data_IF_936116958780
#
_entry.id   IF_936116958780
#
_cell.length_a   1.000
_cell.length_b   1.000
_cell.length_c   1.000
_cell.angle_alpha   90.00
_cell.angle_beta   90.00
_cell.angle_gamma   90.00
#
_symmetry.space_group_name_H-M   'P 1'
#
loop_
_entity.id
_entity.type
_entity.pdbx_description
1 polymer ?
#
# COMPACT_ATOMS: atom_id res chain seq x y z
N UNK A 1 -3.03 -9.06 -7.39
CA UNK A 1 -2.74 -7.72 -6.65
C UNK A 1 -1.65 -8.27 -5.46
N UNK A 2 -1.95 -9.11 -5.03
CA UNK A 2 -1.07 -9.63 -3.77
C UNK A 2 0.45 -9.98 -4.34
N UNK A 3 0.56 -10.47 -5.64
CA UNK A 3 1.75 -11.15 -6.12
C UNK A 3 2.06 -9.78 -6.79
N UNK A 4 1.63 -8.91 -7.63
CA UNK A 4 1.87 -7.61 -7.99
C UNK A 4 3.14 -6.77 -6.98
N UNK A 5 2.21 -6.74 -6.02
CA UNK A 5 2.54 -5.82 -4.69
C UNK A 5 3.84 -6.58 -4.37
N UNK A 6 4.15 -7.84 -4.10
CA UNK A 6 5.07 -8.67 -3.88
C UNK A 6 6.45 -8.65 -5.31
N UNK A 7 6.19 -8.23 -6.09
CA UNK A 7 6.88 -8.67 -7.66
C UNK A 7 7.23 -9.58 -8.21
N UNK A 8 6.20 -10.14 -7.93
CA UNK A 8 6.18 -12.08 -8.75
C UNK A 8 5.40 -11.84 -9.72
N UNK A 9 5.01 -11.33 -10.98
CA UNK A 9 4.41 -10.76 -12.09
C UNK A 9 4.26 -12.10 -12.81
N UNK A 10 5.45 -13.21 -12.62
CA UNK A 10 4.99 -14.00 -13.29
C UNK A 10 3.73 -15.34 -12.47
N UNK A 11 4.19 -15.33 -10.96
CA UNK A 11 3.16 -15.76 -10.57
C UNK A 11 1.41 -14.98 -10.52
N UNK A 12 1.55 -13.55 -10.96
CA UNK A 12 0.46 -12.99 -11.31
C UNK A 12 -0.23 -13.33 -12.54
N UNK A 13 0.53 -13.56 -13.52
CA UNK A 13 0.27 -13.91 -14.72
C UNK A 13 -0.72 -15.33 -14.60
N UNK A 14 0.20 -16.15 -13.99
CA UNK A 14 -0.54 -17.53 -13.91
C UNK A 14 -1.59 -17.42 -13.24
N UNK A 15 -2.09 -16.48 -12.10
CA UNK A 15 -3.38 -17.15 -11.42
C UNK A 15 -4.22 -16.37 -12.21
N UNK A 16 -4.17 -15.13 -13.07
CA UNK A 16 -5.38 -14.60 -14.28
C UNK A 16 -5.25 -15.85 -15.10
N UNK A 17 -4.39 -16.56 -15.53
CA UNK A 17 -4.50 -17.52 -16.79
C UNK A 17 -5.53 -18.74 -16.16
N UNK A 18 -5.16 -19.46 -15.10
CA UNK A 18 -5.93 -20.47 -14.21
C UNK A 18 -7.69 -19.51 -13.79
N UNK A 19 -7.75 -18.78 -13.60
CA UNK A 19 -9.04 -18.12 -13.27
C UNK A 19 -9.73 -18.01 -14.79
N UNK A 20 -9.16 -17.28 -15.89
CA UNK A 20 -10.04 -17.52 -16.67
C UNK A 20 -10.02 -18.92 -17.28
N UNK A 21 -8.84 -19.61 -17.08
CA UNK A 21 -9.70 -21.32 -18.01
C UNK A 21 -10.67 -21.88 -16.74
N UNK A 22 -10.86 -21.66 -15.71
CA UNK A 22 -11.47 -22.18 -14.60
C UNK A 22 -13.04 -21.76 -14.84
N UNK A 23 -13.23 -20.64 -15.65
CA UNK A 23 -14.76 -19.44 -15.27
C UNK A 23 -14.89 -19.47 -16.70
N UNK A 24 -15.15 -20.45 -17.69
CA UNK A 24 -15.23 -19.70 -19.43
C UNK A 24 -16.92 -19.22 -19.21
N UNK A 25 -17.59 -19.37 -17.99
CA UNK A 25 -18.79 -19.64 -18.71
C UNK A 25 -19.60 -18.61 -17.40
N UNK A 26 -18.76 -17.75 -16.60
CA UNK A 26 -19.40 -16.75 -16.12
C UNK A 26 -19.17 -15.55 -16.43
N UNK A 27 -19.88 -15.23 -16.98
CA UNK A 27 -20.15 -13.78 -18.03
C UNK A 27 -20.88 -12.71 -16.99
N UNK A 28 -20.52 -12.54 -15.77
CA UNK A 28 -20.29 -11.47 -14.71
C UNK A 28 -19.43 -10.15 -15.10
N UNK A 29 -19.82 -9.32 -15.68
CA UNK A 29 -19.73 -8.02 -15.66
C UNK A 29 -18.39 -7.39 -14.77
N UNK A 30 -18.43 -8.36 -13.67
CA UNK A 30 -17.53 -7.63 -13.03
C UNK A 30 -16.38 -8.65 -12.87
N UNK A 31 -16.07 -9.99 -13.05
CA UNK A 31 -15.01 -11.11 -13.06
C UNK A 31 -14.34 -10.34 -14.35
N UNK A 32 -15.03 -10.20 -15.12
CA UNK A 32 -13.72 -9.57 -16.56
C UNK A 32 -13.22 -8.15 -16.62
N UNK A 33 -13.75 -7.29 -15.76
CA UNK A 33 -13.30 -5.93 -15.18
C UNK A 33 -12.20 -6.56 -14.20
N UNK A 34 -11.74 -7.20 -13.08
CA UNK A 34 -11.21 -7.27 -12.43
C UNK A 34 -9.84 -8.19 -12.35
N UNK A 35 -10.24 -9.10 -13.70
CA UNK A 35 -9.26 -9.51 -14.95
C UNK A 35 -8.62 -8.99 -15.69
N UNK A 36 -9.32 -8.23 -16.37
CA UNK A 36 -8.62 -6.84 -17.19
C UNK A 36 -7.81 -6.13 -16.90
N UNK A 37 -8.67 -5.27 -15.63
CA UNK A 37 -7.67 -4.61 -14.44
C UNK A 37 -6.27 -5.44 -14.24
N UNK A 38 -6.52 -6.31 -13.45
CA UNK A 38 -5.20 -7.06 -13.38
C UNK A 38 -4.26 -7.17 -14.47
N UNK A 39 -4.58 -8.31 -15.79
CA UNK A 39 -4.08 -7.64 -16.48
C UNK A 39 -3.21 -6.22 -17.52
N UNK A 40 -4.12 -5.30 -17.06
CA UNK A 40 -3.57 -3.95 -16.96
C UNK A 40 -2.01 -3.71 -16.19
N UNK A 41 -2.15 -4.19 -15.23
CA UNK A 41 -1.38 -4.01 -14.18
C UNK A 41 -0.22 -4.97 -14.08
N UNK A 42 -0.05 -6.17 -14.67
CA UNK A 42 0.76 -6.46 -15.05
C UNK A 42 1.43 -6.58 -16.47
N UNK A 43 1.06 -5.52 -17.19
CA UNK A 43 1.37 -5.55 -18.45
C UNK A 43 2.21 -3.82 -18.00
N UNK A 44 1.61 -2.99 -17.36
CA UNK A 44 2.62 -1.74 -17.11
C UNK A 44 4.13 -2.29 -16.14
N UNK A 45 3.47 -3.70 -15.32
CA UNK A 45 4.65 -3.82 -14.29
C UNK A 45 6.01 -5.09 -15.34
N UNK A 46 5.44 -4.95 -16.66
CA UNK A 46 6.32 -5.74 -17.60
C UNK A 46 6.98 -4.69 -18.20
N UNK A 47 6.50 -3.61 -19.10
CA UNK A 47 6.52 -3.64 -20.09
C UNK A 47 6.15 -1.83 -19.93
N UNK A 48 5.60 -1.26 -18.62
CA UNK A 48 5.58 -0.15 -18.77
C UNK A 48 4.27 1.06 -18.45
N UNK A 49 3.53 1.90 -18.17
CA UNK A 49 2.51 2.69 -18.29
C UNK A 49 1.74 2.68 -19.17
N UNK A 50 2.55 2.84 -20.61
CA UNK A 50 2.15 3.17 -22.15
C UNK A 50 1.26 1.61 -22.24
N UNK A 51 1.95 0.82 -22.00
CA UNK A 51 1.86 -0.83 -21.79
C UNK A 51 -0.11 -1.30 -21.56
N UNK A 52 -0.15 -0.54 -20.85
CA UNK A 52 -1.20 -0.84 -19.94
C UNK A 52 -2.45 0.19 -20.56
N UNK A 53 -2.18 1.28 -21.14
CA UNK A 53 -3.12 2.20 -21.52
C UNK A 53 -4.29 1.92 -22.51
N UNK A 54 -4.13 1.20 -23.33
CA UNK A 54 -4.99 0.09 -23.93
C UNK A 54 -6.02 -0.69 -23.53
N UNK A 55 -5.68 -1.60 -22.43
CA UNK A 55 -6.02 -2.03 -21.35
C UNK A 55 -7.36 -1.20 -20.85
N UNK A 56 -6.92 -0.01 -19.91
CA UNK A 56 -7.45 0.80 -18.83
C UNK A 56 -8.87 1.54 -20.21
N UNK A 57 -8.35 2.00 -21.70
CA UNK A 57 -9.15 2.57 -22.00
C UNK A 57 -10.54 0.97 -22.36
N UNK A 58 -10.12 0.15 -22.52
CA UNK A 58 -11.27 -0.83 -23.19
C UNK A 58 -11.94 -1.20 -21.45
N UNK A 59 -11.15 -1.24 -20.41
CA UNK A 59 -12.19 -1.09 -18.99
C UNK A 59 -13.16 0.15 -18.67
N UNK A 60 -12.49 1.25 -19.51
CA UNK A 60 -13.34 2.37 -19.07
C UNK A 60 -14.63 2.27 -20.08
N UNK A 61 -14.49 1.33 -21.42
CA UNK A 61 -15.09 1.66 -22.58
C UNK A 61 -16.29 0.80 -22.20
N UNK A 62 -15.86 -0.84 -22.05
CA UNK A 62 -16.38 -2.18 -21.62
C UNK A 62 -17.62 -1.81 -20.29
N UNK A 63 -16.89 -1.31 -19.44
CA UNK A 63 -17.20 -1.08 -18.28
C UNK A 63 -17.58 0.11 -17.59
N UNK A 64 -18.98 1.10 -17.17
CA UNK A 64 -18.79 1.68 -16.73
C UNK A 64 -17.67 1.90 -15.52
N UNK A 65 -16.51 2.45 -15.40
CA UNK A 65 -15.69 3.08 -14.43
C UNK A 65 -16.42 2.71 -13.06
N UNK A 66 -17.30 3.29 -12.81
CA UNK A 66 -18.17 3.24 -11.27
C UNK A 66 -18.07 1.41 -10.68
N UNK A 67 -18.30 0.40 -11.56
CA UNK A 67 -18.13 -0.74 -11.34
C UNK A 67 -16.95 -1.31 -10.94
N UNK A 68 -15.74 -0.73 -11.52
CA UNK A 68 -14.86 -1.25 -10.88
C UNK A 68 -14.13 -0.47 -9.25
N UNK A 69 -14.68 0.70 -9.72
CA UNK A 69 -14.48 1.61 -8.15
C UNK A 69 -15.50 1.02 -7.04
N UNK A 70 -16.58 0.71 -7.36
CA UNK A 70 -17.08 0.20 -6.19
C UNK A 70 -16.44 -1.55 -5.86
N UNK A 71 -15.75 -1.95 -6.34
CA UNK A 71 -14.98 -2.87 -6.23
C UNK A 71 -13.79 -3.32 -5.24
N UNK A 72 -13.61 -1.96 -6.10
CA UNK A 72 -11.78 -2.43 -6.15
C UNK A 72 -11.76 -0.32 -5.72
N UNK A 73 -12.10 0.27 -4.22
CA UNK A 73 -11.60 1.60 -4.28
C UNK A 73 -10.16 2.16 -4.82
N UNK A 74 -9.22 1.29 -4.43
CA UNK A 74 -8.02 1.90 -4.60
C UNK A 74 -7.46 1.62 -6.08
N UNK A 75 -8.34 0.98 -6.82
CA UNK A 75 -7.75 1.79 -8.46
C UNK A 75 -8.00 2.68 -9.08
N UNK A 76 -8.47 3.48 -8.69
CA UNK A 76 -9.05 4.94 -8.95
C UNK A 76 -7.53 5.28 -9.05
N UNK A 77 -6.59 5.84 -7.57
CA UNK A 77 -5.19 6.30 -7.92
C UNK A 77 -4.36 5.34 -8.99
N UNK A 78 -4.43 4.00 -8.92
CA UNK A 78 -3.50 3.30 -9.95
C UNK A 78 -4.09 3.71 -11.15
N UNK A 79 -5.19 3.55 -11.74
CA UNK A 79 -5.47 4.00 -12.93
C UNK A 79 -5.42 5.45 -13.02
N UNK A 80 -5.64 6.73 -12.62
CA UNK A 80 -5.16 7.99 -12.53
C UNK A 80 -3.64 7.68 -12.76
N UNK A 81 -2.64 7.39 -12.02
CA UNK A 81 -1.24 7.36 -11.64
C UNK A 81 -0.21 6.89 -12.96
N UNK A 82 -1.32 5.74 -13.67
CA UNK A 82 -1.04 4.67 -14.86
C UNK A 82 -0.70 6.45 -16.15
N UNK A 83 -2.30 6.39 -16.45
CA UNK A 83 -2.96 7.48 -17.63
C UNK A 83 -2.16 8.78 -17.32
N UNK A 84 -1.64 9.17 -16.29
CA UNK A 84 -0.57 10.56 -16.35
C UNK A 84 0.64 10.25 -16.36
N UNK A 85 1.40 8.73 -15.77
CA UNK A 85 2.86 8.65 -16.47
C UNK A 85 2.97 8.23 -18.00
N UNK A 86 1.74 7.94 -18.56
CA UNK A 86 1.34 7.65 -20.04
C UNK A 86 1.29 9.35 -20.82
N UNK A 87 0.96 10.16 -20.05
CA UNK A 87 0.93 11.42 -21.26
C UNK A 87 -0.82 11.60 -21.49
N UNK A 88 -1.28 10.72 -20.32
CA UNK A 88 -3.39 10.73 -20.59
C UNK A 88 -3.86 11.23 -19.82
N UNK A 89 -3.53 13.00 -19.74
CA UNK A 89 -4.04 13.97 -18.30
C UNK A 89 -5.62 13.71 -18.50
N UNK A 90 -6.38 13.55 -19.61
CA UNK A 90 -7.98 13.75 -19.30
C UNK A 90 -8.11 12.17 -19.30
N UNK A 91 -7.82 11.37 -19.63
CA UNK A 91 -8.02 10.24 -18.87
C UNK A 91 -7.80 10.13 -17.21
N UNK A 92 -6.96 10.50 -16.85
CA UNK A 92 -6.83 10.90 -15.26
C UNK A 92 -8.11 11.46 -14.96
N UNK A 93 -8.12 12.49 -15.40
CA UNK A 93 -9.48 13.37 -15.04
C UNK A 93 -10.60 12.66 -15.13
N UNK A 94 -11.17 12.02 -16.34
CA UNK A 94 -12.57 11.33 -16.20
C UNK A 94 -12.19 10.31 -14.91
N UNK A 95 -11.19 9.29 -14.79
CA UNK A 95 -10.83 8.55 -13.35
C UNK A 95 -11.43 9.27 -12.32
N UNK A 96 -10.93 10.43 -11.75
CA UNK A 96 -10.98 11.24 -10.82
C UNK A 96 -12.44 11.78 -10.42
N UNK A 97 -12.78 12.32 -11.64
CA UNK A 97 -14.09 12.74 -11.67
C UNK A 97 -15.29 11.61 -11.18
N UNK A 98 -14.92 10.37 -12.06
CA UNK A 98 -15.54 9.57 -11.55
C UNK A 98 -15.64 8.61 -10.22
N UNK A 99 -14.63 8.57 -9.58
CA UNK A 99 -14.44 8.67 -8.13
C UNK A 99 -14.86 9.74 -7.05
N UNK A 100 -14.81 10.77 -7.62
CA UNK A 100 -15.77 11.87 -7.10
C UNK A 100 -17.53 11.59 -6.63
N UNK A 101 -17.79 11.50 -7.67
CA UNK A 101 -19.26 11.11 -8.30
C UNK A 101 -19.70 10.13 -7.63
N UNK A 102 -19.20 9.17 -6.94
CA UNK A 102 -19.35 8.07 -6.52
C UNK A 102 -19.31 8.22 -5.06
N UNK A 103 -17.85 9.04 -4.48
CA UNK A 103 -18.06 9.16 -3.17
C UNK A 103 -19.08 10.08 -2.85
N UNK A 104 -19.47 10.66 -3.62
CA UNK A 104 -20.94 11.94 -3.05
C UNK A 104 -22.13 11.12 -3.09
N UNK A 105 -22.19 9.83 -4.22
CA UNK A 105 -23.36 8.77 -3.68
C UNK A 105 -23.38 7.98 -2.95
N UNK A 106 -22.09 7.92 -2.21
CA UNK A 106 -22.11 6.36 -0.98
C UNK A 106 -21.00 7.58 0.19
N UNK A 107 -21.33 8.69 0.70
CA UNK A 107 -21.00 9.09 1.97
C UNK A 107 -20.69 8.23 3.11
N UNK A 108 -21.25 7.13 3.51
CA UNK A 108 -20.71 6.32 4.36
C UNK A 108 -20.07 5.18 4.01
N UNK A 109 -19.42 5.34 3.42
CA UNK A 109 -17.88 4.32 2.32
C UNK A 109 -16.95 4.81 2.34
N UNK A 110 -15.72 4.96 3.48
CA UNK A 110 -14.68 5.73 3.29
C UNK A 110 -13.68 5.25 2.39
N UNK A 111 -13.84 4.09 2.24
CA UNK A 111 -12.52 3.64 0.87
C UNK A 111 -12.93 4.66 -0.31
N UNK A 112 -14.17 4.64 -0.75
CA UNK A 112 -14.80 5.19 -1.71
C UNK A 112 -14.21 6.77 -1.62
N UNK A 113 -14.40 7.27 -0.38
CA UNK A 113 -14.26 9.10 -0.42
C UNK A 113 -12.73 9.32 -0.42
N UNK A 114 -11.71 8.27 0.35
CA UNK A 114 -10.00 8.28 0.41
C UNK A 114 -9.56 8.39 -1.08
N UNK A 115 -10.52 7.34 -1.57
CA UNK A 115 -9.79 6.83 -3.13
C UNK A 115 -10.25 8.04 -4.16
N UNK A 116 -11.78 8.48 -4.14
CA UNK A 116 -11.55 9.48 -4.54
C UNK A 116 -11.19 11.25 -4.54
N UNK A 117 -10.43 11.34 -3.07
CA UNK A 117 -9.45 12.25 -2.72
C UNK A 117 -7.85 11.72 -3.53
N UNK A 118 -7.67 10.82 -3.35
CA UNK A 118 -6.64 9.88 -3.87
C UNK A 118 -6.43 10.41 -5.43
N UNK A 119 -7.58 10.26 -6.24
CA UNK A 119 -7.72 10.62 -7.45
C UNK A 119 -7.56 11.91 -7.73
N UNK A 120 -8.12 12.67 -7.36
CA UNK A 120 -8.55 14.09 -7.68
C UNK A 120 -6.86 14.51 -7.43
N UNK A 121 -6.25 14.12 -6.33
CA UNK A 121 -4.80 14.97 -5.70
C UNK A 121 -3.95 14.40 -6.51
N UNK A 122 -3.98 13.46 -7.27
CA UNK A 122 -3.39 13.22 -8.65
C UNK A 122 -3.87 13.69 -9.73
N UNK A 123 -5.02 13.85 -10.06
CA UNK A 123 -5.08 14.87 -11.39
C UNK A 123 -4.62 15.72 -11.19
N UNK A 124 -5.37 16.88 -10.22
CA UNK A 124 -4.62 18.00 -9.78
C UNK A 124 -3.43 18.60 -9.00
N UNK A 125 -2.85 17.54 -9.14
CA UNK A 125 -1.33 18.22 -8.60
C UNK A 125 -2.01 18.30 -7.31
N UNK A 126 -2.81 18.93 -6.25
CA UNK A 126 -3.13 19.20 -5.47
C UNK A 126 -2.85 17.70 -3.95
N UNK A 127 -1.37 19.00 -3.30
CA UNK A 127 -1.03 18.19 -1.98
C UNK A 127 -1.86 17.86 -0.57
N UNK A 128 -2.73 18.56 -0.55
CA UNK A 128 -4.05 18.36 0.57
C UNK A 128 -4.55 17.39 0.16
N UNK A 129 -4.93 17.20 -1.17
CA UNK A 129 -5.96 16.22 -1.17
C UNK A 129 -4.96 15.05 -1.14
N UNK A 130 -3.79 14.67 -1.67
CA UNK A 130 -3.61 13.35 -1.22
C UNK A 130 -2.66 13.10 0.36
N UNK A 131 -2.90 14.47 0.87
CA UNK A 131 -2.87 14.23 2.50
C UNK A 131 -3.92 14.07 3.21
N UNK A 132 -5.07 14.25 2.98
CA UNK A 132 -6.23 13.54 3.13
C UNK A 132 -6.36 12.32 3.00
N UNK A 133 -6.52 11.82 1.67
CA UNK A 133 -6.02 10.42 1.25
C UNK A 133 -5.32 9.44 2.35
N UNK A 134 -3.44 10.08 2.12
CA UNK A 134 -3.01 9.30 3.30
C UNK A 134 -3.14 9.23 4.56
N UNK A 135 -3.94 10.11 5.35
CA UNK A 135 -4.92 10.04 6.34
C UNK A 135 -5.76 9.21 6.76
N UNK A 136 -6.88 9.08 5.77
CA UNK A 136 -8.52 8.74 6.06
C UNK A 136 -8.22 7.14 4.80
N UNK A 137 -7.44 6.55 4.03
CA UNK A 137 -7.57 5.58 3.64
C UNK A 137 -7.26 4.52 4.43
N UNK A 138 -8.88 3.24 4.88
CA UNK A 138 -8.87 1.97 5.66
C UNK A 138 -7.71 0.78 5.32
N UNK A 139 -7.38 0.98 3.90
CA UNK A 139 -6.44 0.12 3.69
C UNK A 139 -5.39 0.54 3.65
N UNK A 140 -4.34 -0.23 4.54
CA UNK A 140 -3.01 0.02 5.00
C UNK A 140 -2.36 0.41 3.63
N UNK A 141 -2.27 -0.35 2.50
CA UNK A 141 -1.58 -0.28 1.00
C UNK A 141 -1.93 1.06 0.56
N UNK A 142 -3.20 1.42 0.32
CA UNK A 142 -3.52 2.29 -0.39
C UNK A 142 -3.27 3.83 0.46
N UNK A 143 -3.29 3.43 1.80
CA UNK A 143 -2.62 4.41 2.45
C UNK A 143 -1.27 4.79 2.25
N UNK A 144 -0.48 3.73 2.11
CA UNK A 144 1.31 4.03 2.31
C UNK A 144 1.43 4.49 0.50
N UNK A 145 0.69 3.96 -0.62
CA UNK A 145 0.75 4.33 -1.89
C UNK A 145 -0.45 6.22 -2.03
N UNK A 146 -0.95 6.48 -1.35
CA UNK A 146 -1.34 8.07 -1.36
C UNK A 146 -0.15 8.78 -0.58
N UNK A 147 0.71 8.20 0.51
CA UNK A 147 1.99 9.06 0.96
C UNK A 147 3.00 8.67 0.21
N UNK A 148 2.83 7.47 -0.99
CA UNK A 148 4.23 7.77 -1.63
C UNK A 148 3.74 9.07 -3.02
N UNK A 149 2.74 9.23 -3.41
CA UNK A 149 2.33 10.35 -4.41
C UNK A 149 2.28 11.38 -3.76
N UNK A 150 2.32 11.82 -2.39
CA UNK A 150 2.22 13.03 -1.56
C UNK A 150 4.11 13.10 -1.71
N UNK A 151 4.58 12.08 -1.42
CA UNK A 151 6.06 12.35 -1.42
C UNK A 151 6.29 12.79 -2.59
N UNK A 152 6.56 12.06 -3.93
CA UNK A 152 6.70 12.64 -4.99
C UNK A 152 6.00 13.79 -5.47
N UNK A 153 4.91 14.18 -4.96
CA UNK A 153 4.74 15.51 -5.37
C UNK A 153 5.43 16.37 -4.86
N UNK A 154 5.55 16.38 -3.38
CA UNK A 154 6.61 17.41 -3.02
C UNK A 154 8.01 17.61 -3.49
N UNK A 155 8.78 16.24 -3.67
CA UNK A 155 10.08 15.79 -4.59
C UNK A 155 9.77 17.02 -5.92
N UNK A 156 8.79 16.68 -6.92
CA UNK A 156 8.56 17.64 -7.65
C UNK A 156 8.85 19.49 -7.93
N UNK A 157 8.24 19.33 -6.42
CA UNK A 157 8.20 21.18 -6.11
C UNK A 157 9.39 21.94 -5.26
N UNK A 158 10.71 20.57 -5.37
CA UNK A 158 12.06 20.57 -4.81
C UNK A 158 11.86 20.78 -3.38
N UNK A 159 10.60 20.25 -2.47
CA UNK A 159 10.49 20.15 -1.38
C UNK A 159 10.82 18.95 -0.76
N UNK A 160 12.30 18.88 -0.59
CA UNK A 160 12.97 17.63 0.12
C UNK A 160 12.46 17.25 1.13
N UNK A 161 12.21 17.85 2.71
CA UNK A 161 12.19 17.81 3.65
C UNK A 161 10.67 16.53 3.47
N UNK A 162 9.73 17.33 3.32
CA UNK A 162 8.67 16.94 2.93
C UNK A 162 8.10 15.33 2.13
N UNK A 163 9.18 15.62 0.76
CA UNK A 163 9.18 14.42 -0.07
C UNK A 163 9.79 13.11 1.04
N UNK A 164 11.17 13.56 1.60
CA UNK A 164 11.50 12.45 2.31
C UNK A 164 10.63 11.74 3.61
N UNK A 165 10.26 12.63 4.12
CA UNK A 165 9.31 12.16 5.08
C UNK A 165 7.64 11.79 4.52
N UNK A 166 6.97 11.63 3.85
CA UNK A 166 6.22 10.92 3.41
C UNK A 166 6.25 9.89 2.30
N UNK A 167 7.82 10.06 1.61
CA UNK A 167 8.56 8.34 1.29
C UNK A 167 8.06 7.75 2.30
N UNK A 168 9.06 8.05 3.57
CA UNK A 168 9.17 7.10 4.21
C UNK A 168 8.20 6.28 5.37
N UNK A 169 7.25 7.55 5.31
CA UNK A 169 6.18 7.19 5.72
C UNK A 169 5.46 5.68 4.64
N UNK A 170 5.48 6.05 3.52
CA UNK A 170 5.03 4.95 2.47
C UNK A 170 5.81 3.36 2.52
N UNK A 171 6.96 3.32 3.17
CA UNK A 171 8.18 2.63 3.02
C UNK A 171 7.29 1.75 4.57
N UNK A 172 7.08 2.38 5.73
CA UNK A 172 6.48 1.71 6.60
C UNK A 172 5.25 0.82 6.49
N UNK A 173 4.31 1.78 5.73
CA UNK A 173 2.83 1.19 5.38
C UNK A 173 3.10 -0.21 4.35
N UNK A 174 3.79 -0.08 3.48
CA UNK A 174 3.97 -0.93 2.21
C UNK A 174 4.98 -2.40 3.04
N UNK A 175 6.04 -2.08 4.08
CA UNK A 175 6.43 -2.81 5.09
C UNK A 175 5.37 -3.80 5.57
N UNK A 176 4.13 -2.75 6.58
CA UNK A 176 3.60 -3.51 7.19
C UNK A 176 2.08 -4.83 6.13
N UNK A 177 2.17 -4.47 4.70
CA UNK A 177 1.25 -5.36 3.65
C UNK A 177 2.25 -6.18 2.68
N UNK A 178 3.51 -6.08 3.46
CA UNK A 178 4.38 -7.12 2.92
C UNK A 178 4.51 -6.74 1.07
N UNK A 179 4.09 -5.44 0.69
CA UNK A 179 5.00 -5.03 -0.78
C UNK A 179 6.12 -5.00 -0.71
N UNK A 180 6.82 -5.94 -0.87
CA UNK A 180 8.08 -5.69 -1.47
C UNK A 180 8.45 -4.75 -2.35
N UNK A 181 7.67 -5.02 -3.85
CA UNK A 181 8.13 -4.40 -5.10
C UNK A 181 8.14 -2.55 -4.80
N UNK A 182 6.50 -2.49 -4.21
CA UNK A 182 6.34 -0.86 -3.51
C UNK A 182 7.75 -0.58 -2.55
N UNK A 183 8.07 -1.28 -1.73
CA UNK A 183 9.09 -0.85 -1.07
C UNK A 183 10.40 -0.24 -1.37
N UNK A 184 10.59 -1.69 -2.47
CA UNK A 184 11.55 -1.34 -2.81
C UNK A 184 11.88 0.30 -4.13
N UNK A 185 10.75 -0.03 -4.68
CA UNK A 185 10.72 1.22 -5.76
C UNK A 185 10.62 2.28 -4.95
N UNK A 186 10.13 2.53 -3.82
CA UNK A 186 9.98 4.02 -3.08
C UNK A 186 11.81 4.53 -2.27
N UNK A 187 12.08 2.84 -2.07
CA UNK A 187 13.36 2.96 -1.64
C UNK A 187 14.64 3.75 -2.83
N UNK A 188 14.15 3.43 -4.14
CA UNK A 188 14.49 3.89 -5.16
C UNK A 188 15.13 5.17 -5.45
N UNK A 189 13.15 5.96 -5.20
CA UNK A 189 12.93 7.02 -5.16
C UNK A 189 14.01 8.53 -3.86
N UNK A 190 13.72 7.64 -2.83
CA UNK A 190 14.84 8.26 -2.00
C UNK A 190 16.16 8.29 -2.04
N UNK A 191 16.89 7.13 -2.38
CA UNK A 191 18.19 7.32 -3.01
C UNK A 191 18.81 8.40 -4.00
N UNK A 192 17.30 8.35 -4.57
CA UNK A 192 17.65 9.72 -5.81
C UNK A 192 17.54 11.35 -5.20
N UNK A 193 16.44 11.05 -3.77
CA UNK A 193 16.80 12.22 -2.80
C UNK A 193 18.10 12.67 -2.23
N UNK A 194 18.87 11.48 -2.46
CA UNK A 194 20.75 11.35 -1.75
C UNK A 194 20.28 11.06 -0.26
N UNK A 195 19.20 10.32 0.17
CA UNK A 195 18.78 9.52 1.23
C UNK A 195 19.67 8.30 1.57
N UNK A 196 20.91 8.38 1.81
CA UNK A 196 21.93 7.07 2.44
C UNK A 196 20.97 5.86 2.82
N UNK A 197 20.97 4.82 2.92
CA UNK A 197 20.79 3.56 4.12
C UNK A 197 20.73 4.13 5.35
N UNK A 198 21.20 4.37 5.59
CA UNK A 198 21.48 5.08 7.30
C UNK A 198 20.60 5.77 8.28
N UNK A 199 19.80 6.27 7.02
CA UNK A 199 18.70 7.42 8.29
C UNK A 199 17.56 6.65 7.53
N UNK A 200 17.09 5.66 7.36
CA UNK A 200 15.62 4.70 7.20
C UNK A 200 15.54 3.91 8.01
N UNK A 201 16.16 3.92 9.31
CA UNK A 201 15.59 3.68 10.78
C UNK A 201 15.87 4.54 11.48
N UNK A 202 15.66 5.71 11.34
CA UNK A 202 15.20 6.80 12.45
C UNK A 202 14.10 7.92 11.74
N UNK A 203 12.80 7.64 11.89
CA UNK A 203 12.17 8.83 11.98
C UNK A 203 11.05 8.41 12.81
N UNK A 204 11.46 8.02 14.54
CA UNK A 204 10.51 8.01 15.56
C UNK A 204 11.76 8.29 16.59
N UNK A 205 11.76 9.96 16.71
CA UNK A 205 11.90 10.79 17.71
C UNK A 205 11.59 9.76 19.34
N UNK A 206 11.87 8.66 19.53
CA UNK A 206 11.53 8.01 20.65
C UNK A 206 13.26 7.49 21.07
N UNK A 207 12.70 6.58 22.90
CA UNK A 207 14.15 6.53 23.23
C UNK A 207 14.09 5.29 22.20
N UNK A 208 15.85 5.32 22.00
CA UNK A 208 16.90 4.26 20.77
C UNK A 208 16.11 2.79 21.48
N UNK A 209 16.32 2.94 22.79
CA UNK A 209 16.16 1.00 23.28
C UNK A 209 15.06 1.32 24.36
N UNK A 210 14.51 0.32 25.14
CA UNK A 210 13.06 -0.08 25.92
C UNK A 210 11.73 0.04 25.47
N UNK A 211 10.54 -0.42 26.24
CA UNK A 211 9.67 -0.34 25.95
C UNK A 211 8.91 1.00 24.84
N UNK A 212 8.86 1.74 25.08
CA UNK A 212 9.02 3.14 24.28
C UNK A 212 8.90 2.68 23.28
N UNK A 213 10.32 2.41 22.63
CA UNK A 213 11.27 2.59 21.35
C UNK A 213 10.40 1.93 20.39
N UNK A 214 8.82 0.63 20.91
CA UNK A 214 8.55 -0.42 20.44
C UNK A 214 7.34 0.71 19.61
N UNK A 215 7.14 0.59 18.34
CA UNK A 215 5.97 0.57 17.45
C UNK A 215 5.04 0.15 17.73
N UNK A 216 3.53 0.60 17.31
CA UNK A 216 2.20 0.03 17.66
C UNK A 216 2.35 -1.58 16.82
N UNK A 217 2.81 -1.88 16.05
CA UNK A 217 3.06 -3.12 15.55
C UNK A 217 3.91 -4.03 16.12
N UNK A 218 5.19 -3.47 16.73
CA UNK A 218 5.92 -4.53 17.20
C UNK A 218 5.35 -4.90 18.96
N UNK A 219 4.55 -3.89 20.18
CA UNK A 219 3.63 -3.94 20.70
C UNK A 219 2.86 -4.93 20.54
N UNK A 220 2.06 -4.73 19.50
CA UNK A 220 0.40 -6.12 19.46
C UNK A 220 1.33 -7.32 18.91
N UNK A 221 2.55 -7.39 18.23
CA UNK A 221 3.73 -8.51 18.30
C UNK A 221 4.12 -8.92 19.70
N UNK A 222 4.53 -8.06 20.48
CA UNK A 222 4.73 -8.86 21.56
C UNK A 222 3.53 -8.92 22.82
N UNK A 223 2.85 -8.26 22.69
CA UNK A 223 1.25 -8.81 23.43
C UNK A 223 0.96 -9.99 23.09
N UNK A 224 1.30 -10.48 21.97
CA UNK A 224 0.53 -11.66 21.36
C UNK A 224 1.64 -13.23 21.67
N UNK A 225 2.94 -12.76 21.73
CA UNK A 225 3.94 -13.20 21.71
C UNK A 225 3.79 -13.82 23.69
N UNK A 226 3.35 -12.61 24.20
CA UNK A 226 3.51 -12.89 25.89
C UNK A 226 2.19 -13.48 26.29
N UNK A 227 1.39 -14.03 25.67
CA UNK A 227 0.31 -15.11 25.98
C UNK A 227 0.57 -16.14 24.77
N UNK A 228 1.90 -16.26 25.12
CA UNK A 228 2.46 -18.07 24.43
C UNK A 228 2.03 -18.22 23.46
N UNK A 229 1.55 -17.47 22.08
CA UNK A 229 0.96 -17.59 21.21
C UNK A 229 2.95 -17.75 20.04
N UNK A 230 2.97 -18.78 19.25
CA UNK A 230 4.25 -18.99 17.97
C UNK A 230 4.25 -18.27 17.21
N UNK A 231 5.16 -18.14 16.31
CA UNK A 231 5.65 -17.62 14.90
C UNK A 231 4.03 -17.23 14.44
N UNK A 232 3.69 -18.67 14.12
CA UNK A 232 2.94 -19.19 13.64
C UNK A 232 0.99 -18.96 13.73
N UNK A 233 1.19 -18.82 15.32
CA UNK A 233 -0.18 -18.23 15.46
C UNK A 233 -0.22 -16.77 15.17
N UNK A 234 0.75 -15.98 15.78
CA UNK A 234 0.90 -14.74 15.32
C UNK A 234 0.67 -14.14 14.18
N UNK A 235 1.24 -14.68 13.54
CA UNK A 235 1.04 -14.21 11.78
C UNK A 235 -0.06 -15.05 11.86
N UNK A 236 -0.50 -16.05 11.70
CA UNK A 236 -2.16 -15.52 11.29
C UNK A 236 -3.31 -14.31 12.50
N UNK A 237 -3.02 -14.56 13.38
CA UNK A 237 -3.92 -13.53 14.25
C UNK A 237 -3.63 -11.99 13.52
N UNK A 238 -2.53 -11.68 13.21
CA UNK A 238 -1.78 -10.29 12.53
C UNK A 238 -2.44 -10.42 10.58
N UNK A 239 -2.51 -11.20 10.55
CA UNK A 239 -2.68 -11.89 8.44
C UNK A 239 -1.60 -11.57 8.18
N UNK A 240 -0.35 -11.45 8.77
CA UNK A 240 0.88 -11.78 8.10
C UNK A 240 1.89 -13.08 8.21
N UNK A 241 2.75 -12.58 6.95
CA UNK A 241 3.98 -13.93 6.99
C UNK A 241 4.76 -14.64 8.43
N UNK A 242 4.84 -15.58 8.65
CA UNK A 242 6.09 -15.85 9.69
C UNK A 242 7.23 -15.69 9.73
N UNK A 243 7.46 -15.26 8.13
CA UNK A 243 8.86 -14.23 7.96
C UNK A 243 9.04 -12.70 8.76
N UNK A 244 7.84 -12.48 8.59
CA UNK A 244 7.49 -10.97 8.92
C UNK A 244 7.16 -10.89 10.34
N UNK A 245 6.96 -11.64 11.33
CA UNK A 245 6.96 -12.42 12.67
C UNK A 245 8.04 -12.35 12.85
N UNK A 246 8.87 -13.16 12.45
CA UNK A 246 10.46 -13.54 12.97
C UNK A 246 11.42 -12.20 12.70
N UNK A 247 10.85 -11.22 11.72
CA UNK A 247 11.81 -10.00 11.85
C UNK A 247 11.09 -9.12 12.39
N UNK A 248 9.89 -8.82 13.28
CA UNK A 248 9.43 -7.94 13.96
C UNK A 248 10.05 -8.81 15.66
N UNK A 249 10.05 -9.88 15.56
CA UNK A 249 10.96 -10.41 16.62
C UNK A 249 12.33 -10.14 17.03
N UNK A 250 13.18 -9.91 15.53
CA UNK A 250 14.70 -9.56 16.17
C UNK A 250 14.55 -7.96 16.49
N UNK A 251 13.81 -6.98 16.02
CA UNK A 251 13.47 -6.07 15.78
C UNK A 251 13.31 -5.64 17.41
N UNK A 252 11.86 -6.53 17.91
CA UNK A 252 11.96 -6.26 19.39
C UNK A 252 12.95 -6.81 19.94
N UNK A 253 13.97 -7.85 20.13
CA UNK A 253 14.75 -8.31 21.02
C UNK A 253 15.89 -6.88 20.70
N UNK A 254 16.29 -6.65 19.27
CA UNK A 254 17.46 -5.73 19.64
C UNK A 254 17.10 -4.20 20.27
N UNK A 255 15.56 -3.93 20.32
CA UNK A 255 15.46 -2.63 20.56
C UNK A 255 14.62 -2.77 22.51
N UNK A 256 14.97 -4.00 22.95
CA UNK A 256 14.34 -4.25 24.39
C UNK A 256 15.75 -4.89 24.63
N UNK A 257 16.90 -5.20 24.20
CA UNK A 257 18.50 -5.90 24.57
C UNK A 257 18.37 -6.83 25.25
N UNK A 258 17.04 -7.92 25.09
CA UNK A 258 16.84 -9.31 25.46
C UNK A 258 17.12 -10.34 24.18
N UNK A 259 17.41 -11.50 24.88
CA UNK A 259 18.33 -12.12 24.05
C UNK A 259 17.12 -13.45 23.56
N UNK A 260 15.77 -13.58 24.78
CA UNK A 260 14.92 -14.60 24.96
C UNK A 260 13.36 -13.82 24.63
N UNK A 261 12.63 -15.16 24.28
CA UNK A 261 10.60 -14.85 23.89
C UNK A 261 10.57 -15.15 25.53
N UNK A 262 11.36 -15.21 26.49
CA UNK A 262 10.30 -15.53 27.92
C UNK A 262 10.48 -13.94 28.68
N UNK A 263 11.89 -13.12 28.40
CA UNK A 263 12.31 -11.92 28.67
C UNK A 263 11.38 -11.25 27.74
N UNK A 264 10.97 -11.53 26.60
CA UNK A 264 9.96 -10.35 26.10
C UNK A 264 8.81 -10.60 26.75
N UNK A 265 8.09 -11.46 27.16
CA UNK A 265 6.85 -11.53 27.57
C UNK A 265 7.36 -11.11 28.96
N UNK A 266 7.84 -11.66 30.34
CA UNK A 266 8.31 -11.15 31.65
C UNK A 266 8.23 -9.15 31.04
N UNK A 267 8.93 -8.53 30.40
CA UNK A 267 8.48 -7.20 29.83
C UNK A 267 7.09 -6.90 29.68
N UNK A 268 6.47 -7.59 29.06
CA UNK A 268 5.23 -6.86 28.57
C UNK A 268 4.38 -7.11 29.70
N UNK A 269 4.16 -8.09 30.84
CA UNK A 269 3.75 -8.54 31.98
C UNK A 269 4.17 -7.16 32.91
N UNK A 270 5.23 -6.78 32.85
CA UNK A 270 5.46 -5.34 33.67
C UNK A 270 4.97 -4.73 33.42
N UNK A 271 4.75 -3.97 31.97
CA UNK A 271 3.93 -2.73 31.13
C UNK A 271 2.81 -2.98 31.87
N UNK A 272 1.96 -3.91 31.59
CA UNK A 272 0.35 -4.50 31.87
C UNK A 272 0.39 -4.70 33.53
N UNK A 273 1.12 -4.61 34.45
CA UNK A 273 0.63 -3.93 35.41
C UNK A 273 0.52 -2.85 35.60
N UNK A 274 -0.83 -1.93 36.22
CA UNK A 274 -0.92 -0.82 36.85
C UNK A 274 -0.26 -0.15 38.39
#
# INVERSE_FOLDING_TARGET
VIALRRGDIAAAAQHIACRTEAMPHFPGLYARAETTLAQAQIGEARDGPAAAIGRIRQVCADLPVPGILLGEPAAAAWLARTALAAGEDELAAVVARTAETLASGHPGYPAITAAAAHSLGLADRDPARLAEAAAQHPDPWAKASAAEDLGVLHARHADQDHAIHHLTQAISGYQLTGATADTARVRSRLRKLGVRRRHWTQSSRGPVTGWESLTGTERAVSELVAQGLNNRQVANRMYVSVHTVAFYMRQIFRKLNIGSRVDLARIVLQQTQP
#
